data_IF_416412876371
#
_entry.id   IF_416412876371
#
_cell.length_a   1.000
_cell.length_b   1.000
_cell.length_c   1.000
_cell.angle_alpha   90.00
_cell.angle_beta   90.00
_cell.angle_gamma   90.00
#
_symmetry.space_group_name_H-M   'P 1'
#
loop_
_entity.id
_entity.type
_entity.pdbx_description
1 polymer ?
#
# COMPACT_ATOMS: atom_id res chain seq x y z
N UNK A 1 -14.39 10.66 16.41
CA UNK A 1 -13.33 11.47 15.85
C UNK A 1 -11.96 10.79 15.95
N UNK A 2 -11.41 9.20 16.14
CA UNK A 2 -10.54 8.74 16.40
C UNK A 2 -10.27 7.81 16.04
N UNK A 3 -10.94 7.39 14.80
CA UNK A 3 -11.11 6.03 13.92
C UNK A 3 -10.09 6.02 12.79
N UNK A 4 -9.70 7.64 12.12
CA UNK A 4 -9.02 8.12 11.06
C UNK A 4 -7.40 7.70 11.77
N UNK A 5 -6.96 7.57 10.21
CA UNK A 5 -4.72 7.92 11.22
C UNK A 5 -4.74 8.93 11.21
N UNK A 6 -3.51 9.46 11.83
CA UNK A 6 -2.76 10.41 12.12
C UNK A 6 -1.70 10.19 11.82
N UNK A 7 -0.52 11.23 12.80
CA UNK A 7 0.56 11.04 12.30
C UNK A 7 1.32 9.85 13.57
N UNK A 8 0.28 9.97 14.72
CA UNK A 8 0.93 8.89 15.63
C UNK A 8 0.12 7.50 15.78
N UNK A 9 -1.24 7.66 15.16
CA UNK A 9 -2.25 6.44 14.93
C UNK A 9 -2.37 6.24 13.48
N UNK A 10 -1.84 4.89 13.09
CA UNK A 10 -2.29 4.28 11.92
C UNK A 10 -4.05 4.09 11.45
N UNK A 11 -4.66 4.76 12.51
CA UNK A 11 -6.28 4.45 11.99
C UNK A 11 -6.39 3.19 12.33
N UNK A 12 -7.75 3.04 12.35
CA UNK A 12 -8.93 1.57 13.18
C UNK A 12 -9.68 1.37 12.20
N UNK A 13 -9.51 0.34 10.87
CA UNK A 13 -9.31 -0.26 9.75
C UNK A 13 -11.45 -0.71 10.25
N UNK A 14 -11.24 -1.41 11.37
CA UNK A 14 -12.64 -2.30 11.94
C UNK A 14 -13.64 -1.58 12.16
N UNK A 15 -13.04 -0.59 12.94
CA UNK A 15 -14.13 0.78 13.38
C UNK A 15 -14.53 1.72 11.89
N UNK A 16 -13.83 1.78 11.26
CA UNK A 16 -14.20 2.45 9.81
C UNK A 16 -14.82 1.63 8.79
N UNK A 17 -14.99 0.42 8.95
CA UNK A 17 -15.96 -0.42 8.38
C UNK A 17 -17.23 -0.34 8.90
N UNK A 18 -17.21 -0.09 10.39
CA UNK A 18 -18.34 -0.24 11.69
C UNK A 18 -19.23 0.82 11.04
N UNK A 19 -18.54 2.25 10.77
CA UNK A 19 -18.99 3.50 10.35
C UNK A 19 -19.40 3.41 9.31
N UNK A 20 -18.95 3.02 8.30
CA UNK A 20 -19.48 2.67 6.99
C UNK A 20 -20.78 2.19 6.43
N UNK A 21 -20.77 1.19 7.13
CA UNK A 21 -22.41 0.26 7.25
C UNK A 21 -23.31 1.31 7.58
N UNK A 22 -22.89 1.76 9.32
CA UNK A 22 -23.88 2.65 9.78
C UNK A 22 -24.14 3.80 9.07
N UNK A 23 -23.74 3.89 7.95
CA UNK A 23 -23.53 5.79 7.27
C UNK A 23 -24.22 5.36 5.97
N UNK A 24 -24.18 4.00 5.61
CA UNK A 24 -24.35 4.05 3.98
C UNK A 24 -26.06 3.87 3.21
N UNK A 25 -27.05 3.96 4.66
CA UNK A 25 -28.41 4.40 4.63
C UNK A 25 -28.49 5.82 3.98
N UNK A 26 -29.36 6.45 2.88
CA UNK A 26 -29.73 8.05 2.83
C UNK A 26 -28.33 8.54 2.18
N UNK A 27 -27.56 8.05 1.35
CA UNK A 27 -26.35 8.40 0.97
C UNK A 27 -26.52 8.12 -0.96
N UNK A 28 -25.88 9.43 -1.54
CA UNK A 28 -26.27 8.69 -2.93
C UNK A 28 -25.30 8.66 -3.36
N UNK A 29 -23.93 8.16 -2.83
CA UNK A 29 -22.91 7.60 -3.52
C UNK A 29 -21.84 7.40 -1.85
N UNK A 30 -21.03 6.13 -2.09
CA UNK A 30 -19.69 5.98 -1.47
C UNK A 30 -18.47 6.24 -1.85
N UNK A 31 -17.66 7.36 -1.30
CA UNK A 31 -15.99 7.22 -1.76
C UNK A 31 -14.97 7.01 -1.09
N UNK A 32 -14.20 5.73 -0.97
CA UNK A 32 -14.00 5.16 0.20
C UNK A 32 -12.47 4.71 -0.31
N UNK A 33 -11.38 5.14 0.61
CA UNK A 33 -10.13 4.97 0.51
C UNK A 33 -9.95 3.50 0.99
N UNK A 34 -9.01 3.10 0.10
CA UNK A 34 -8.41 1.39 0.38
C UNK A 34 -7.65 1.40 1.22
N UNK A 35 -6.77 2.70 0.71
CA UNK A 35 -5.73 2.75 2.28
C UNK A 35 -6.33 2.58 3.62
N UNK A 36 -7.00 3.66 3.88
CA UNK A 36 -7.64 3.63 5.17
C UNK A 36 -8.53 1.92 5.34
N UNK A 37 -9.17 1.54 4.72
CA UNK A 37 -10.21 0.66 5.31
C UNK A 37 -9.07 -0.62 5.07
N UNK A 38 -7.97 -0.76 4.47
CA UNK A 38 -7.43 -1.57 4.73
C UNK A 38 -6.38 -1.84 5.79
N UNK A 39 -5.54 -0.83 6.46
CA UNK A 39 -4.40 0.31 6.84
C UNK A 39 -4.61 0.95 8.00
N UNK A 40 -5.61 1.40 7.89
CA UNK A 40 -6.06 2.44 8.74
C UNK A 40 -5.70 4.11 8.34
N UNK A 41 -4.83 4.28 7.29
CA UNK A 41 -4.06 5.68 6.57
C UNK A 41 -3.22 4.74 5.18
N UNK A 42 -3.01 5.92 4.62
CA UNK A 42 -1.79 6.13 3.46
C UNK A 42 -0.51 5.56 4.51
N UNK A 43 0.06 6.14 5.80
CA UNK A 43 0.73 6.40 6.40
C UNK A 43 0.71 4.37 6.92
N UNK A 44 -0.35 4.10 7.23
CA UNK A 44 -0.72 2.55 7.49
C UNK A 44 -0.14 1.88 6.73
N UNK A 45 -0.82 2.35 5.19
CA UNK A 45 0.10 1.00 3.98
C UNK A 45 1.12 0.73 4.37
N UNK A 46 2.00 1.82 4.18
CA UNK A 46 3.67 2.05 4.40
C UNK A 46 3.85 0.79 5.72
N UNK A 47 3.31 1.71 6.92
CA UNK A 47 4.31 1.33 8.42
C UNK A 47 3.13 0.06 8.85
N UNK A 48 2.66 -0.37 8.51
CA UNK A 48 1.68 -1.58 9.19
C UNK A 48 2.45 -2.80 9.82
N UNK A 49 2.19 -3.46 10.66
CA UNK A 49 2.16 -4.96 11.07
C UNK A 49 1.25 -6.11 10.23
N UNK A 50 0.62 -5.78 9.71
CA UNK A 50 -0.88 -6.28 9.59
C UNK A 50 -0.43 -7.88 8.56
N UNK A 51 -0.72 -9.09 8.84
CA UNK A 51 -0.68 -9.90 8.39
C UNK A 51 -1.31 -9.86 6.69
N UNK A 52 -0.55 -11.04 5.97
CA UNK A 52 -1.50 -10.85 4.82
C UNK A 52 -3.05 -11.06 4.30
N UNK A 53 -3.29 -12.54 5.77
CA UNK A 53 -4.28 -12.81 5.73
C UNK A 53 -5.38 -11.81 6.36
N UNK A 54 -5.23 -10.59 7.53
CA UNK A 54 -5.70 -9.90 8.03
C UNK A 54 -5.90 -8.72 6.89
N UNK A 55 -5.24 -8.53 5.87
CA UNK A 55 -5.61 -6.96 4.77
C UNK A 55 -6.86 -8.21 3.38
N UNK A 56 -6.65 -9.49 3.57
CA UNK A 56 -7.31 -10.53 2.95
C UNK A 56 -9.13 -10.59 3.25
N UNK A 57 -8.80 -10.45 4.56
CA UNK A 57 -10.07 -10.41 5.49
C UNK A 57 -11.21 -8.65 5.29
N UNK A 58 -9.56 -7.89 5.14
CA UNK A 58 -10.85 -6.78 5.56
C UNK A 58 -10.93 -6.14 3.39
N UNK A 59 -10.34 -6.95 2.61
CA UNK A 59 -10.42 -7.03 1.40
C UNK A 59 -11.76 -7.47 1.09
N UNK A 60 -12.82 -8.46 1.62
CA UNK A 60 -13.80 -9.12 1.43
C UNK A 60 -14.37 -8.20 2.51
N UNK A 61 -14.61 -7.17 3.44
CA UNK A 61 -15.81 -6.39 3.80
C UNK A 61 -16.01 -5.51 2.27
N UNK A 62 -15.30 -5.36 1.15
CA UNK A 62 -15.70 -4.41 0.24
C UNK A 62 -17.16 -5.24 -0.57
N UNK A 63 -16.57 -6.55 -0.61
CA UNK A 63 -17.78 -7.50 -0.97
C UNK A 63 -19.13 -7.74 -0.54
N UNK A 64 -18.98 -7.65 1.14
CA UNK A 64 -20.13 -7.64 1.93
C UNK A 64 -20.56 -6.13 2.50
N UNK A 65 -19.93 -4.92 1.79
CA UNK A 65 -20.55 -4.02 1.76
C UNK A 65 -21.42 -3.66 0.41
N UNK A 66 -21.02 -4.39 -0.58
CA UNK A 66 -21.80 -4.40 -1.72
C UNK A 66 -22.68 -5.17 -1.53
N UNK A 67 -22.59 -6.56 -0.83
CA UNK A 67 -24.12 -7.39 -0.98
C UNK A 67 -25.03 -6.43 0.18
N UNK A 68 -24.69 -5.77 0.88
CA UNK A 68 -25.52 -4.73 1.57
C UNK A 68 -26.41 -4.07 1.07
N UNK A 69 -25.37 -3.36 0.42
CA UNK A 69 -25.73 -1.58 -0.35
C UNK A 69 -25.99 -1.87 -1.80
N UNK A 70 -26.48 -3.02 -2.53
CA UNK A 70 -26.04 -3.06 -3.93
C UNK A 70 -26.66 -2.25 -4.84
N UNK A 71 -27.63 -1.20 -4.42
CA UNK A 71 -27.98 0.04 -5.18
C UNK A 71 -27.12 1.04 -5.35
N UNK A 72 -25.96 1.09 -4.10
CA UNK A 72 -25.12 2.70 -4.36
C UNK A 72 -23.86 2.23 -4.61
N UNK A 73 -24.02 3.48 -5.42
CA UNK A 73 -22.62 4.06 -6.26
C UNK A 73 -21.67 3.60 -5.38
N UNK A 74 -20.56 2.86 -5.79
CA UNK A 74 -19.01 2.54 -4.84
C UNK A 74 -17.96 2.92 -5.28
N UNK A 75 -17.61 4.01 -4.96
CA UNK A 75 -16.01 4.53 -5.88
C UNK A 75 -15.09 4.22 -5.17
N UNK A 76 -14.05 3.66 -5.30
CA UNK A 76 -12.76 3.42 -4.63
C UNK A 76 -11.69 4.01 -4.69
N UNK A 77 -10.43 4.60 -4.11
CA UNK A 77 -9.37 4.85 -4.61
C UNK A 77 -8.64 4.29 -3.33
N UNK A 78 -7.31 4.37 -3.97
CA UNK A 78 -5.75 3.67 -3.29
C UNK A 78 -4.74 4.00 -4.06
N UNK A 79 -3.37 3.46 -3.35
CA UNK A 79 -2.32 4.12 -3.97
C UNK A 79 -1.34 2.73 -4.08
N UNK A 80 -0.36 3.27 -4.59
CA UNK A 80 1.06 2.18 -5.20
C UNK A 80 1.74 2.94 -4.38
N UNK A 81 2.64 2.08 -2.95
CA UNK A 81 3.32 2.26 -2.40
C UNK A 81 4.65 3.17 -3.05
N UNK A 82 5.22 4.32 -3.04
CA UNK A 82 6.34 4.59 -3.30
C UNK A 82 7.63 4.22 -2.55
N UNK A 83 8.62 4.24 -2.98
CA UNK A 83 9.83 4.21 -3.06
C UNK A 83 10.69 4.91 -2.47
N UNK A 84 11.01 6.02 -1.86
CA UNK A 84 11.44 7.17 -1.36
C UNK A 84 12.99 6.96 -1.62
N UNK A 85 13.54 8.31 -2.69
CA UNK A 85 14.92 8.23 -3.03
C UNK A 85 16.10 8.73 -2.21
N UNK A 86 15.53 8.92 -1.02
CA UNK A 86 16.49 9.10 0.15
C UNK A 86 15.70 8.88 1.60
N UNK A 87 16.61 8.69 2.51
CA UNK A 87 16.10 8.35 4.13
C UNK A 87 15.37 10.05 4.94
N UNK A 88 15.51 10.81 4.06
CA UNK A 88 15.60 12.57 4.16
C UNK A 88 13.72 12.29 3.56
N UNK A 89 13.58 11.84 2.32
CA UNK A 89 13.00 12.10 1.51
C UNK A 89 11.48 11.30 2.50
N UNK A 90 11.86 10.07 2.81
CA UNK A 90 11.11 9.33 3.88
C UNK A 90 9.96 9.85 5.06
N UNK A 91 10.76 10.97 5.78
CA UNK A 91 10.34 11.54 6.69
C UNK A 91 10.02 10.14 7.78
N UNK A 92 8.59 10.64 8.62
CA UNK A 92 8.34 9.97 9.64
C UNK A 92 7.39 8.77 9.40
N UNK A 93 7.24 9.18 7.89
CA UNK A 93 6.07 8.25 7.59
C UNK A 93 6.57 6.86 6.82
N UNK A 94 7.97 6.05 6.56
CA UNK A 94 8.75 4.98 6.34
C UNK A 94 8.80 3.99 7.21
N UNK A 95 9.06 3.08 7.23
CA UNK A 95 9.77 2.09 8.00
C UNK A 95 10.99 2.76 8.15
N UNK A 96 11.16 2.66 9.65
CA UNK A 96 12.65 3.29 10.53
C UNK A 96 14.12 2.99 9.49
N UNK A 97 14.18 1.97 8.97
CA UNK A 97 15.46 1.33 8.09
C UNK A 97 15.70 2.05 6.97
N UNK A 98 14.50 2.91 6.36
CA UNK A 98 14.55 3.90 5.59
C UNK A 98 15.35 5.04 5.96
N UNK A 99 15.91 5.38 7.01
CA UNK A 99 16.84 6.51 7.88
C UNK A 99 18.03 6.04 7.15
N UNK A 100 18.80 4.80 7.02
CA UNK A 100 19.73 4.79 6.90
C UNK A 100 20.24 4.13 5.74
N UNK A 101 18.83 3.01 4.81
CA UNK A 101 19.34 2.38 3.76
C UNK A 101 18.37 3.04 2.70
N UNK A 102 17.38 3.99 2.80
CA UNK A 102 16.50 4.28 1.63
C UNK A 102 16.99 4.44 0.30
N UNK A 103 18.42 5.23 0.39
CA UNK A 103 18.66 5.43 -0.56
C UNK A 103 19.46 4.39 -1.50
N UNK A 104 19.71 3.52 -0.97
CA UNK A 104 20.63 2.22 -0.94
C UNK A 104 19.40 1.71 -1.47
N UNK A 105 18.38 0.85 -0.76
CA UNK A 105 17.21 0.60 -1.56
C UNK A 105 16.54 0.59 -2.94
N UNK A 106 16.46 2.03 -2.99
CA UNK A 106 15.71 2.91 -4.18
C UNK A 106 17.34 2.25 -5.28
N UNK A 107 18.30 2.43 -5.24
CA UNK A 107 19.48 2.30 -5.99
C UNK A 107 19.57 0.69 -6.29
N UNK A 108 19.23 -0.12 -5.24
CA UNK A 108 19.02 -1.45 -5.29
C UNK A 108 17.82 -1.99 -6.20
N UNK A 109 16.90 -0.99 -5.96
CA UNK A 109 15.42 -1.87 -6.64
C UNK A 109 15.63 -1.26 -8.55
N UNK A 110 15.81 -0.08 -8.56
CA UNK A 110 16.51 0.41 -9.95
C UNK A 110 17.26 -0.60 -10.48
N UNK A 111 18.26 -0.97 -10.22
CA UNK A 111 19.54 -1.66 -10.76
C UNK A 111 18.98 -2.95 -10.67
N UNK A 112 17.84 -3.46 -10.27
CA UNK A 112 17.43 -4.75 -10.44
C UNK A 112 16.39 -4.78 -11.77
N UNK A 113 15.49 -3.45 -11.56
CA UNK A 113 14.63 -3.62 -12.93
C UNK A 113 15.09 -3.57 -14.30
N UNK A 114 16.41 -2.52 -14.18
CA UNK A 114 17.21 -2.04 -15.12
C UNK A 114 17.48 -3.68 -15.41
N UNK A 115 18.01 -4.36 -14.89
CA UNK A 115 18.76 -5.78 -15.28
C UNK A 115 17.94 -6.64 -15.91
N UNK A 116 16.56 -6.75 -15.53
CA UNK A 116 15.54 -7.30 -15.90
C UNK A 116 15.15 -6.69 -17.19
N UNK A 117 15.34 -5.58 -17.57
CA UNK A 117 14.46 -4.64 -18.98
C UNK A 117 16.03 -4.94 -19.78
N UNK A 118 17.30 -4.14 -19.39
CA UNK A 118 18.53 -3.65 -20.22
C UNK A 118 19.71 -4.29 -19.88
N UNK A 119 19.51 -5.18 -18.71
CA UNK A 119 20.79 -5.34 -18.65
C UNK A 119 21.80 -4.33 -17.47
N UNK A 120 23.16 -4.52 -17.01
CA UNK A 120 23.80 -3.97 -16.59
C UNK A 120 24.89 -3.66 -17.05
N UNK A 121 26.06 -3.02 -16.90
CA UNK A 121 27.18 -2.77 -17.29
C UNK A 121 28.22 -3.39 -16.24
N UNK A 122 29.35 -3.83 -16.53
CA UNK A 122 30.28 -4.21 -15.46
C UNK A 122 30.52 -3.40 -14.35
N UNK A 123 30.39 -2.18 -14.39
CA UNK A 123 29.87 -1.09 -12.95
C UNK A 123 29.03 -1.18 -12.57
N UNK A 124 27.37 -1.35 -12.78
CA UNK A 124 26.76 -1.39 -12.38
C UNK A 124 26.40 -3.02 -11.81
N UNK A 125 26.64 -4.49 -11.84
CA UNK A 125 26.79 -5.26 -11.55
C UNK A 125 27.59 -5.56 -10.28
N UNK A 126 28.67 -4.91 -10.62
CA UNK A 126 29.86 -4.66 -8.98
C UNK A 126 29.09 -4.12 -8.09
N UNK A 127 28.24 -2.99 -7.94
CA UNK A 127 27.28 -1.58 -7.31
C UNK A 127 26.02 -2.58 -6.93
N UNK A 128 25.47 -3.46 -7.30
CA UNK A 128 24.59 -4.20 -7.59
C UNK A 128 24.70 -5.09 -6.52
N UNK A 129 25.99 -6.35 -6.65
CA UNK A 129 26.61 -6.76 -5.43
C UNK A 129 26.53 -6.49 -3.76
N UNK A 130 27.40 -5.42 -3.80
CA UNK A 130 27.79 -3.96 -2.97
C UNK A 130 26.54 -3.94 -2.20
N UNK A 131 25.74 -3.47 -3.12
CA UNK A 131 24.37 -2.65 -2.69
C UNK A 131 23.30 -4.11 -1.42
N UNK A 132 23.27 -5.40 -2.31
CA UNK A 132 22.77 -6.75 -1.80
C UNK A 132 23.62 -6.91 -0.80
N UNK A 133 24.64 -6.61 -0.38
CA UNK A 133 25.21 -6.55 0.97
C UNK A 133 25.76 -6.03 1.80
N UNK A 134 25.28 -4.88 1.59
CA UNK A 134 25.07 -3.95 2.42
C UNK A 134 23.83 -3.48 2.78
N UNK A 135 23.03 -3.84 2.44
CA UNK A 135 21.38 -3.68 2.96
C UNK A 135 21.01 -4.74 4.01
N UNK A 136 20.28 -4.78 5.20
CA UNK A 136 20.21 -5.46 6.33
C UNK A 136 19.39 -6.77 5.29
N UNK A 137 19.52 -8.05 5.56
CA UNK A 137 18.84 -8.75 5.09
C UNK A 137 17.27 -8.61 5.44
N UNK A 138 17.16 -8.62 7.09
CA UNK A 138 15.90 -8.58 7.35
C UNK A 138 14.84 -6.95 6.90
N UNK A 139 15.51 -5.97 6.78
CA UNK A 139 15.45 -4.51 6.02
C UNK A 139 14.66 -5.02 4.41
N UNK A 140 15.48 -5.35 3.67
CA UNK A 140 15.06 -5.85 2.32
C UNK A 140 13.79 -7.18 2.50
N UNK A 141 13.67 -7.90 3.17
CA UNK A 141 12.49 -8.88 3.60
C UNK A 141 11.48 -8.06 4.16
N UNK A 142 11.28 -7.17 5.15
CA UNK A 142 10.57 -6.73 5.29
C UNK A 142 9.83 -5.19 4.10
N UNK A 143 10.97 -5.20 3.68
CA UNK A 143 10.58 -4.42 2.69
C UNK A 143 9.74 -4.59 1.06
N UNK A 144 10.35 -5.90 1.21
CA UNK A 144 9.64 -7.09 -0.21
C UNK A 144 8.25 -7.43 -0.13
N UNK A 145 8.09 -7.85 1.73
CA UNK A 145 6.68 -8.65 2.29
C UNK A 145 5.81 -7.22 2.54
N UNK A 146 6.23 -6.26 2.43
CA UNK A 146 5.10 -4.80 2.39
C UNK A 146 4.82 -4.30 1.35
N UNK A 147 5.96 -4.35 -0.22
CA UNK A 147 5.07 -4.74 -1.29
C UNK A 147 4.28 -5.80 -1.90
N UNK A 148 4.65 -7.19 -1.52
CA UNK A 148 4.50 -7.66 -2.28
C UNK A 148 2.32 -8.43 -1.19
N UNK A 149 2.25 -7.80 -0.31
CA UNK A 149 0.93 -7.77 0.97
C UNK A 149 0.12 -6.14 -0.14
N UNK A 150 0.80 -5.43 -0.49
CA UNK A 150 0.21 -4.43 -1.05
C UNK A 150 -0.19 -4.56 -2.89
N UNK A 151 0.51 -5.38 -3.54
CA UNK A 151 0.42 -5.62 -4.29
C UNK A 151 -0.84 -6.96 -4.82
N UNK A 152 -0.93 -7.56 -4.10
CA UNK A 152 -1.67 -8.68 -3.34
C UNK A 152 -3.40 -7.68 -3.43
N UNK A 153 -3.09 -6.91 -2.47
CA UNK A 153 -4.05 -6.31 -1.82
C UNK A 153 -4.24 -5.23 -4.10
N UNK A 154 -3.88 -4.54 -4.24
CA UNK A 154 -4.31 -3.96 -5.05
C UNK A 154 -4.55 -4.78 -6.30
N UNK A 155 -4.31 -6.32 -6.84
CA UNK A 155 -4.76 -6.94 -7.70
C UNK A 155 -6.14 -7.52 -7.62
N UNK A 156 -6.30 -7.43 -6.16
CA UNK A 156 -7.66 -7.78 -5.99
C UNK A 156 -8.41 -6.72 -6.21
N UNK A 157 -8.29 -5.09 -5.93
CA UNK A 157 -9.05 -4.14 -5.93
C UNK A 157 -9.47 -3.80 -7.53
N UNK A 158 -8.30 -4.41 -8.50
CA UNK A 158 -8.85 -4.16 -10.10
C UNK A 158 -9.94 -4.84 -9.61
N UNK A 159 -9.38 -6.72 -9.69
CA UNK A 159 -10.45 -7.63 -9.78
C UNK A 159 -12.24 -7.63 -9.16
N UNK A 160 -12.07 -6.34 -8.19
CA UNK A 160 -13.19 -5.99 -7.54
C UNK A 160 -13.87 -5.04 -8.29
N UNK A 161 -13.32 -4.37 -9.46
CA UNK A 161 -13.67 -3.54 -10.10
C UNK A 161 -14.06 -4.02 -11.24
N UNK A 162 -13.67 -5.35 -11.60
CA UNK A 162 -14.02 -6.34 -12.45
C UNK A 162 -14.94 -6.84 -12.82
N UNK A 163 -15.21 -7.22 -11.79
CA UNK A 163 -16.58 -8.13 -11.11
C UNK A 163 -17.67 -7.67 -10.56
N UNK A 164 -17.49 -6.00 -10.93
CA UNK A 164 -18.63 -5.54 -10.23
C UNK A 164 -18.98 -5.01 -9.42
N UNK A 165 -18.11 -5.52 -8.22
CA UNK A 165 -17.99 -4.89 -6.59
C UNK A 165 -17.83 -3.40 -6.59
N UNK A 166 -16.59 -2.35 -7.32
CA UNK A 166 -16.87 -1.39 -7.38
C UNK A 166 -16.88 -0.87 -8.87
N UNK A 167 -18.35 0.47 -9.10
CA UNK A 167 -18.41 1.17 -9.77
C UNK A 167 -17.08 1.79 -10.81
N UNK A 168 -16.54 2.07 -9.89
CA UNK A 168 -15.23 2.57 -10.12
C UNK A 168 -14.15 3.04 -9.16
N UNK A 169 -12.55 1.97 -9.57
CA UNK A 169 -11.59 1.94 -8.75
C UNK A 169 -10.59 3.26 -9.24
N UNK A 170 -10.00 4.15 -8.88
CA UNK A 170 -8.50 5.17 -9.46
C UNK A 170 -7.77 4.47 -8.21
N UNK A 171 -6.41 3.86 -8.75
CA UNK A 171 -5.11 3.46 -8.73
C UNK A 171 -4.32 4.54 -8.57
N UNK A 172 -3.89 5.16 -7.73
CA UNK A 172 -3.22 6.51 -8.04
C UNK A 172 -1.68 5.89 -7.18
N UNK A 173 -0.44 6.98 -8.34
CA UNK A 173 0.83 6.62 -7.67
C UNK A 173 0.58 7.63 -6.58
N UNK A 174 1.36 7.07 -5.17
CA UNK A 174 1.75 8.04 -3.92
C UNK A 174 3.08 8.59 -4.73
N UNK A 175 3.14 9.99 -3.82
CA UNK A 175 4.53 10.82 -4.45
C UNK A 175 5.71 10.34 -4.49
N UNK A 176 6.26 10.17 -5.66
CA UNK A 176 7.29 9.77 -6.32
C UNK A 176 8.29 10.78 -6.55
N UNK A 177 9.45 10.08 -5.91
CA UNK A 177 10.90 11.69 -6.84
C UNK A 177 11.26 10.76 -8.33
#
# INVERSE_FOLDING_TARGET
>A
DDMLGSRTDLGHPEELWTWAEENASGVSAAVISSDSMLYGSLVGSRKHDCTRGEIMARLKNFEDFRAAHPALPLYVFGSIMRTPRSGEASGSEEPGYYKNYGADIFRYTLLTDKQEVEGLTSREKKEYAFLKELIPEKSMEDWMSRRTKNFAANEKLIDYTKSGVFDYFVLGRDDNA
#
